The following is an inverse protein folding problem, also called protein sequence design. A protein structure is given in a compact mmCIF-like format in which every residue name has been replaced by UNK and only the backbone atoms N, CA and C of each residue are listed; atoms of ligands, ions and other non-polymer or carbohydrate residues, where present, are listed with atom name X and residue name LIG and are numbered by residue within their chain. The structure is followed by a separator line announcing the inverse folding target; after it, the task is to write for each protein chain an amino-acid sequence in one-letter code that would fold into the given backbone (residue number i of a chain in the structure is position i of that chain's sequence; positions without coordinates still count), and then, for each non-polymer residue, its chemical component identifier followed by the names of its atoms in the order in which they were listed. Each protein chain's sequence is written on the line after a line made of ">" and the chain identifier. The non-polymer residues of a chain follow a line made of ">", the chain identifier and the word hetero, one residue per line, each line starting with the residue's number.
data_IF_894816932572
#
_entry.id   IF_894816932572
#
_cell.length_a   1.000
_cell.length_b   1.000
_cell.length_c   1.000
_cell.angle_alpha   90.00
_cell.angle_beta   90.00
_cell.angle_gamma   90.00
#
_symmetry.space_group_name_H-M   'P 1'
#
loop_
_entity.id
_entity.type
_entity.pdbx_description
1 polymer ?
#
# COMPACT_ATOMS: atom_id res chain seq x y z
N UNK A 1 15.74 -64.03 -3.55
CA UNK A 1 15.66 -62.87 -1.99
C UNK A 1 15.00 -61.71 -3.08
N UNK A 2 14.10 -61.33 -3.46
CA UNK A 2 13.93 -59.55 -4.52
C UNK A 2 13.93 -58.49 -3.38
N UNK A 3 14.65 -58.02 -3.41
CA UNK A 3 14.34 -57.06 -2.53
C UNK A 3 13.57 -55.54 -3.14
N UNK A 4 12.03 -55.36 -2.96
CA UNK A 4 11.34 -54.29 -3.77
C UNK A 4 11.57 -53.42 -2.58
N UNK A 5 11.97 -51.85 -3.43
CA UNK A 5 12.18 -50.72 -3.45
C UNK A 5 10.79 -50.09 -3.36
N UNK A 6 10.48 -50.01 -2.48
CA UNK A 6 8.91 -49.01 -2.68
C UNK A 6 9.13 -47.14 -2.40
N UNK A 7 9.83 -46.47 -3.71
CA UNK A 7 9.75 -45.69 -3.68
C UNK A 7 8.15 -44.30 -3.07
N UNK A 8 8.61 -43.60 -2.51
CA UNK A 8 7.43 -42.74 -1.49
C UNK A 8 7.86 -41.47 -2.87
N UNK A 9 7.44 -40.97 -3.58
CA UNK A 9 6.65 -40.17 -4.44
C UNK A 9 5.75 -38.99 -3.46
N UNK A 10 6.59 -38.03 -2.81
CA UNK A 10 5.65 -37.17 -1.29
C UNK A 10 5.58 -36.21 -2.58
N UNK A 11 4.21 -35.94 -2.88
CA UNK A 11 3.56 -34.87 -4.31
C UNK A 11 3.67 -33.61 -3.08
N UNK A 12 4.44 -32.31 -3.72
CA UNK A 12 4.10 -31.30 -2.90
C UNK A 12 2.84 -30.36 -3.93
N UNK A 13 2.21 -30.45 -3.25
CA UNK A 13 0.51 -29.75 -3.49
C UNK A 13 1.18 -28.22 -3.44
N UNK A 14 1.49 -27.26 -4.49
CA UNK A 14 1.48 -26.34 -4.29
C UNK A 14 0.24 -25.88 -4.29
N UNK A 15 -0.13 -25.14 -3.12
CA UNK A 15 -1.28 -24.30 -3.17
C UNK A 15 -0.70 -23.04 -3.77
N UNK A 16 -1.77 -22.65 -4.64
CA UNK A 16 -1.92 -21.22 -5.22
C UNK A 16 -2.35 -20.69 -4.37
N UNK A 17 -1.35 -19.54 -3.93
CA UNK A 17 -2.09 -18.54 -3.10
C UNK A 17 -2.98 -17.46 -4.12
N UNK A 18 -4.54 -17.43 -3.72
CA UNK A 18 -5.46 -16.56 -4.26
C UNK A 18 -4.67 -15.11 -3.86
N UNK A 19 -5.26 -14.27 -4.92
CA UNK A 19 -4.95 -12.81 -4.84
C UNK A 19 -6.00 -12.33 -3.54
N UNK A 20 -5.43 -11.77 -2.82
CA UNK A 20 -5.78 -11.43 -1.02
C UNK A 20 -6.30 -9.70 -1.36
N UNK A 21 -7.31 -9.48 -0.75
CA UNK A 21 -8.07 -8.24 -0.23
C UNK A 21 -7.49 -7.76 1.09
N UNK A 22 -7.00 -6.53 0.98
CA UNK A 22 -6.03 -6.55 1.93
C UNK A 22 -7.04 -4.36 2.13
N UNK A 23 -7.32 -4.31 3.52
CA UNK A 23 -7.86 -2.83 3.86
C UNK A 23 -7.16 -1.51 4.61
N UNK A 24 -7.57 -0.44 4.16
CA UNK A 24 -6.96 0.79 4.60
C UNK A 24 -8.01 2.03 5.04
N UNK A 25 -8.10 1.64 6.14
CA UNK A 25 -9.01 2.77 6.84
C UNK A 25 -8.65 4.01 6.61
N UNK A 26 -9.84 5.45 6.55
CA UNK A 26 -9.85 6.45 6.25
C UNK A 26 -10.52 7.11 7.54
N UNK A 27 -9.77 7.33 8.17
CA UNK A 27 -9.49 8.13 9.52
C UNK A 27 -9.65 9.91 10.11
N UNK A 28 -10.57 10.07 10.54
CA UNK A 28 -10.20 11.40 11.12
C UNK A 28 -9.22 11.46 12.20
N UNK A 29 -8.98 10.52 13.36
CA UNK A 29 -8.62 10.38 14.42
C UNK A 29 -8.31 8.73 13.94
N UNK A 30 -6.66 7.76 14.28
CA UNK A 30 -6.46 7.05 14.34
C UNK A 30 -5.24 6.62 15.27
N UNK A 31 -4.27 5.94 15.17
CA UNK A 31 -3.23 5.30 15.77
C UNK A 31 -2.33 6.30 15.50
N UNK A 32 -1.75 6.82 14.76
CA UNK A 32 -0.83 7.74 14.02
C UNK A 32 -1.33 9.55 14.31
N UNK A 33 -2.51 9.16 15.05
CA UNK A 33 -2.78 10.96 15.38
C UNK A 33 -4.09 11.31 14.56
N UNK A 34 -3.93 12.57 14.19
CA UNK A 34 -5.07 13.02 13.11
C UNK A 34 -5.17 12.97 11.59
N UNK A 35 -6.13 12.84 11.27
CA UNK A 35 -6.28 12.45 9.75
C UNK A 35 -4.98 11.89 9.12
N UNK A 36 -5.69 10.36 9.03
CA UNK A 36 -4.60 9.27 8.95
C UNK A 36 -5.58 8.40 8.09
N UNK A 37 -4.80 7.58 6.96
CA UNK A 37 -4.93 6.26 6.76
C UNK A 37 -4.13 5.13 7.51
N UNK A 38 -5.21 4.05 7.73
CA UNK A 38 -4.56 2.77 8.93
C UNK A 38 -4.49 1.73 8.14
N UNK A 39 -4.00 0.50 8.10
CA UNK A 39 -2.54 1.26 8.31
C UNK A 39 -1.84 2.17 7.56
N UNK A 40 -0.62 3.03 7.86
CA UNK A 40 -0.63 4.19 6.97
C UNK A 40 0.62 3.04 6.18
N UNK A 41 1.28 1.99 6.28
CA UNK A 41 2.11 1.50 5.51
C UNK A 41 2.04 -0.14 5.66
N UNK A 42 1.85 -0.76 4.51
CA UNK A 42 1.41 -1.86 3.83
C UNK A 42 1.91 -2.54 2.94
N UNK A 43 2.32 -3.89 3.10
CA UNK A 43 3.07 -4.59 2.61
C UNK A 43 2.21 -5.25 2.12
N UNK A 44 1.62 -6.09 0.21
CA UNK A 44 1.00 -6.29 -0.63
C UNK A 44 2.18 -7.44 -1.40
N UNK A 45 1.30 -8.43 -1.98
CA UNK A 45 1.87 -9.47 -2.84
C UNK A 45 1.42 -8.70 -4.50
N UNK A 46 2.25 -9.04 -5.86
CA UNK A 46 1.64 -8.65 -6.96
C UNK A 46 0.39 -9.82 -7.21
N UNK A 47 -0.48 -8.84 -7.97
CA UNK A 47 -1.81 -9.29 -7.76
C UNK A 47 -2.70 -8.90 -6.79
N UNK A 48 -2.48 -8.64 -5.56
CA UNK A 48 -3.32 -8.40 -4.12
C UNK A 48 -4.32 -7.39 -4.97
N UNK A 49 -5.39 -6.85 -3.80
CA UNK A 49 -5.75 -5.82 -4.01
C UNK A 49 -5.74 -4.84 -2.78
N UNK A 50 -6.11 -3.86 -2.68
CA UNK A 50 -6.20 -2.79 -0.96
C UNK A 50 -7.45 -1.86 -1.54
N UNK A 51 -8.86 -2.45 -0.43
CA UNK A 51 -9.83 -1.62 -0.41
C UNK A 51 -10.09 -0.46 0.87
N UNK A 52 -9.88 0.82 0.32
CA UNK A 52 -9.85 2.08 0.81
C UNK A 52 -11.47 1.91 1.61
N UNK A 53 -11.08 2.21 2.97
CA UNK A 53 -12.80 1.64 4.03
C UNK A 53 -12.81 3.14 4.32
N UNK A 54 -14.47 3.72 3.89
CA UNK A 54 -14.78 5.05 4.46
C UNK A 54 -15.08 4.64 5.70
N UNK A 55 -14.19 5.07 6.97
CA UNK A 55 -14.77 5.04 8.33
C UNK A 55 -15.11 6.46 8.45
N UNK A 56 -14.42 7.33 8.53
CA UNK A 56 -15.34 8.87 9.12
C UNK A 56 -15.30 9.52 7.39
N UNK A 57 -16.12 10.61 7.15
CA UNK A 57 -16.51 11.52 6.17
C UNK A 57 -15.39 12.07 5.70
N UNK A 58 -15.56 13.20 4.55
CA UNK A 58 -14.64 14.14 3.69
C UNK A 58 -13.23 13.25 3.88
N UNK A 59 -12.82 12.01 3.38
CA UNK A 59 -11.85 11.66 3.18
C UNK A 59 -11.93 11.35 1.35
N UNK A 60 -10.73 10.90 0.69
CA UNK A 60 -10.49 9.58 -0.49
C UNK A 60 -9.22 9.21 -0.38
N UNK A 61 -8.99 8.48 -1.12
CA UNK A 61 -7.54 8.06 -1.58
C UNK A 61 -6.87 8.71 -3.10
N UNK A 62 -5.77 8.59 -3.25
CA UNK A 62 -5.62 9.40 -4.63
C UNK A 62 -4.07 9.07 -4.55
N UNK A 63 -3.75 8.33 -5.58
CA UNK A 63 -2.07 7.38 -5.75
C UNK A 63 -1.41 8.72 -6.66
N UNK A 64 -0.64 9.24 -5.48
CA UNK A 64 0.54 10.41 -6.57
C UNK A 64 1.90 9.81 -6.88
N UNK A 65 2.14 8.80 -6.52
CA UNK A 65 3.69 8.13 -6.69
C UNK A 65 3.47 6.67 -6.94
N UNK A 66 4.03 6.37 -8.26
CA UNK A 66 3.67 5.12 -8.40
C UNK A 66 4.73 4.29 -9.36
N UNK A 67 4.77 2.97 -9.64
CA UNK A 67 6.19 2.22 -9.85
C UNK A 67 6.17 2.55 -11.39
N UNK A 68 6.58 2.40 -12.17
CA UNK A 68 6.68 2.61 -13.69
C UNK A 68 5.79 1.31 -14.15
N UNK A 69 4.64 1.47 -15.59
CA UNK A 69 4.02 0.68 -15.71
C UNK A 69 2.48 0.79 -14.92
N UNK A 70 2.52 1.22 -13.53
CA UNK A 70 1.03 1.29 -13.17
C UNK A 70 0.27 2.33 -13.40
N UNK A 71 -1.34 2.12 -13.00
CA UNK A 71 -1.97 3.35 -13.59
C UNK A 71 -2.07 4.04 -11.89
N UNK A 72 -2.13 5.40 -11.92
CA UNK A 72 -2.79 5.84 -10.54
C UNK A 72 -3.95 5.94 -10.53
N UNK A 73 -4.19 5.91 -9.11
CA UNK A 73 -5.95 5.89 -8.93
C UNK A 73 -6.29 7.40 -8.39
N UNK A 74 -7.50 7.30 -8.12
CA UNK A 74 -7.97 8.85 -7.62
C UNK A 74 -9.74 8.45 -7.71
N UNK A 75 -9.97 8.03 -6.15
CA UNK A 75 -11.29 8.24 -6.02
C UNK A 75 -12.03 9.34 -5.66
N UNK A 76 -13.38 9.56 -5.61
CA UNK A 76 -13.97 10.42 -5.20
C UNK A 76 -14.19 10.78 -3.81
N UNK A 77 -14.68 11.86 -3.19
CA UNK A 77 -14.97 11.91 -1.92
C UNK A 77 -15.84 11.13 -1.37
N UNK A 78 -15.83 10.45 -0.39
CA UNK A 78 -16.47 10.10 0.50
C UNK A 78 -16.28 8.66 -0.05
N UNK A 79 -16.11 7.77 -1.12
CA UNK A 79 -16.16 6.72 -1.97
C UNK A 79 -14.82 5.54 -1.73
N UNK A 80 -15.67 4.84 -1.11
CA UNK A 80 -14.68 2.94 -0.78
C UNK A 80 -14.51 2.98 -2.54
N UNK A 81 -13.10 2.52 -2.58
CA UNK A 81 -12.50 1.69 -3.69
C UNK A 81 -12.15 1.16 -3.43
N UNK A 82 -11.91 -0.06 -4.56
CA UNK A 82 -10.91 -1.41 -4.21
C UNK A 82 -9.86 -1.41 -5.64
N UNK A 83 -7.85 -1.36 -5.42
CA UNK A 83 -7.51 -1.17 -6.58
C UNK A 83 -6.87 -2.11 -6.45
N UNK A 84 -6.65 -2.77 -7.48
CA UNK A 84 -5.50 -3.77 -7.89
C UNK A 84 -4.70 -3.66 -8.30
N UNK A 85 -3.29 -4.30 -7.93
CA UNK A 85 -1.91 -3.80 -7.38
C UNK A 85 -1.07 -4.60 -8.69
N UNK A 86 -1.19 -4.39 -9.45
CA UNK A 86 -0.04 -5.88 -10.30
C UNK A 86 1.13 -5.44 -11.06
N UNK A 87 1.77 -4.32 -10.57
CA UNK A 87 3.12 -3.67 -10.74
C UNK A 87 3.64 -3.58 -9.38
N UNK A 88 4.76 -4.29 -9.03
CA UNK A 88 5.54 -4.49 -8.32
C UNK A 88 6.45 -3.10 -8.20
N UNK A 89 6.42 -2.83 -6.62
CA UNK A 89 7.10 -1.08 -6.35
C UNK A 89 6.61 -1.00 -5.41
N UNK A 90 7.31 0.50 -5.12
CA UNK A 90 6.50 1.37 -4.16
C UNK A 90 5.59 2.68 -4.44
N UNK A 91 4.10 2.61 -3.84
CA UNK A 91 3.10 3.69 -4.18
C UNK A 91 2.77 4.46 -3.14
N UNK A 92 2.35 5.78 -3.42
CA UNK A 92 2.26 6.69 -2.11
C UNK A 92 1.33 7.42 -2.11
N UNK A 93 0.16 7.59 -1.80
CA UNK A 93 -1.47 7.84 -1.92
C UNK A 93 -1.86 9.20 -1.05
N UNK A 94 -2.73 9.91 -1.23
CA UNK A 94 -2.80 10.91 -0.03
C UNK A 94 -4.16 10.89 -0.75
N UNK A 95 -4.79 11.87 1.28
CA UNK A 95 -6.30 12.30 0.92
C UNK A 95 -6.29 13.52 0.71
N UNK A 96 -6.53 13.70 -0.67
CA UNK A 96 -6.98 15.01 -1.27
C UNK A 96 -6.98 16.05 -0.26
N UNK A 97 -8.07 16.72 0.62
CA UNK A 97 -8.27 17.89 1.50
C UNK A 97 -7.26 17.90 2.43
N UNK A 98 -6.75 16.41 3.15
CA UNK A 98 -6.28 16.41 4.33
C UNK A 98 -4.76 16.46 4.19
N UNK A 99 -4.43 16.52 3.03
CA UNK A 99 -2.77 16.16 2.05
C UNK A 99 -1.82 17.26 3.07
N UNK A 100 -2.23 18.16 2.68
CA UNK A 100 -1.42 19.52 3.93
C UNK A 100 -1.17 18.67 5.34
N UNK A 101 -2.12 18.15 5.82
CA UNK A 101 -1.96 17.54 7.47
C UNK A 101 -1.24 16.52 7.25
N UNK A 102 -0.31 15.93 5.97
CA UNK A 102 0.60 14.26 6.39
C UNK A 102 -0.75 13.37 5.90
N UNK A 103 -2.05 13.34 5.57
CA UNK A 103 -2.79 12.58 5.67
C UNK A 103 -2.44 11.54 4.16
N UNK A 104 -1.74 10.72 4.33
CA UNK A 104 -0.76 10.21 2.92
C UNK A 104 -0.29 8.66 3.71
N UNK A 105 -0.21 7.53 2.79
CA UNK A 105 0.28 6.49 3.27
C UNK A 105 0.66 5.79 2.03
N UNK A 106 1.63 4.69 2.53
CA UNK A 106 2.83 4.05 1.46
C UNK A 106 2.09 2.44 0.96
N UNK A 107 1.99 1.37 -0.15
CA UNK A 107 1.84 0.49 -0.19
C UNK A 107 3.41 0.00 -0.65
N UNK A 108 3.94 -1.00 -0.60
CA UNK A 108 5.01 -1.60 -1.00
C UNK A 108 4.99 -2.74 -1.76
N UNK A 109 4.43 -2.76 -2.99
CA UNK A 109 4.04 -4.35 -4.00
C UNK A 109 4.96 -4.99 -4.35
N UNK A 110 5.33 -6.41 -3.51
CA UNK A 110 6.55 -7.45 -3.64
C UNK A 110 7.93 -6.52 -3.83
N UNK A 111 8.61 -6.43 -4.86
CA UNK A 111 9.85 -5.62 -4.60
C UNK A 111 10.17 -4.25 -4.75
N UNK A 112 10.35 -3.26 -3.27
CA UNK A 112 10.18 -2.02 -3.76
C UNK A 112 11.56 -1.59 -5.05
N UNK A 113 11.23 -1.78 -6.15
CA UNK A 113 12.10 -1.32 -7.49
C UNK A 113 11.98 -0.02 -7.77
N UNK A 114 10.99 0.78 -7.55
CA UNK A 114 11.34 2.53 -7.29
C UNK A 114 11.66 3.00 -6.17
N UNK A 115 12.24 2.59 -4.88
CA UNK A 115 12.11 2.93 -3.52
C UNK A 115 12.93 4.22 -3.51
N UNK A 116 14.11 4.67 -4.30
CA UNK A 116 14.79 5.79 -4.85
C UNK A 116 13.96 7.27 -4.85
N UNK A 117 13.64 6.79 -5.88
CA UNK A 117 12.76 8.07 -6.63
C UNK A 117 11.40 7.85 -5.77
N UNK A 118 10.39 6.98 -5.56
CA UNK A 118 9.43 7.00 -3.98
C UNK A 118 10.12 7.86 -3.02
N UNK A 119 11.19 7.81 -2.49
CA UNK A 119 11.44 8.65 -1.33
C UNK A 119 11.88 9.79 -2.16
N UNK A 120 12.50 10.41 -2.96
CA UNK A 120 12.79 11.67 -3.85
C UNK A 120 11.41 12.18 -3.82
N UNK A 121 10.23 12.00 -4.64
CA UNK A 121 9.22 12.47 -4.72
C UNK A 121 8.49 12.72 -3.52
N UNK A 122 8.89 11.89 -2.27
CA UNK A 122 7.79 12.38 -1.07
C UNK A 122 8.54 13.33 -0.33
N UNK A 123 9.78 13.01 -0.62
CA UNK A 123 10.51 14.19 0.43
C UNK A 123 10.02 15.88 -0.68
N UNK A 124 9.56 15.94 -1.64
CA UNK A 124 9.05 16.85 -2.41
C UNK A 124 7.85 17.31 -2.19
N UNK A 125 7.08 16.23 -1.67
CA UNK A 125 6.06 16.59 -1.66
C UNK A 125 5.62 16.48 0.07
N UNK A 126 6.30 16.25 0.37
CA UNK A 126 5.87 16.80 2.08
C UNK A 126 6.61 18.51 2.35
N UNK A 127 7.45 18.99 1.36
CA UNK A 127 7.40 20.02 1.72
C UNK A 127 5.94 20.85 1.69
N UNK A 128 4.79 20.70 1.18
CA UNK A 128 3.83 21.16 1.41
C UNK A 128 3.04 20.88 2.57
N UNK A 129 3.45 19.89 3.43
CA UNK A 129 3.10 19.65 4.77
C UNK A 129 3.21 20.59 5.34
N UNK A 130 2.05 21.14 6.63
CA UNK A 130 1.85 22.14 7.27
C UNK A 130 2.50 21.47 9.00
N UNK A 131 1.45 20.18 8.52
CA UNK A 131 1.83 19.31 10.23
C UNK A 131 2.67 18.18 10.08
N UNK A 132 2.60 17.74 10.61
CA UNK A 132 3.01 16.05 10.94
C UNK A 132 4.30 15.45 9.80
N UNK A 133 4.93 16.79 9.26
CA UNK A 133 5.93 16.66 8.24
C UNK A 133 6.86 15.00 7.84
N UNK A 134 6.89 14.08 9.30
CA UNK A 134 7.97 13.18 9.34
C UNK A 134 7.07 11.98 9.12
N UNK A 135 5.52 11.98 9.05
CA UNK A 135 4.62 10.82 8.70
C UNK A 135 5.10 10.22 7.72
N UNK A 136 4.88 10.68 6.31
CA UNK A 136 5.21 10.11 5.12
C UNK A 136 6.46 9.46 5.70
N UNK A 137 7.56 9.93 5.88
CA UNK A 137 9.00 9.29 5.26
C UNK A 137 9.28 8.19 6.64
N UNK A 138 8.23 7.95 7.54
CA UNK A 138 8.27 7.49 8.68
C UNK A 138 7.71 5.95 8.65
N UNK A 139 6.48 6.16 7.21
CA UNK A 139 6.03 5.18 6.46
C UNK A 139 6.74 4.53 5.46
N UNK A 140 7.63 5.54 5.08
CA UNK A 140 8.41 4.97 3.64
C UNK A 140 10.09 4.42 4.25
N UNK A 141 10.17 4.25 5.55
CA UNK A 141 11.24 3.76 6.20
C UNK A 141 10.85 2.42 6.70
N UNK A 142 9.80 1.41 6.43
CA UNK A 142 9.13 1.00 6.75
C UNK A 142 9.39 0.02 5.49
N UNK A 143 9.23 0.12 4.48
CA UNK A 143 9.80 -0.53 3.05
C UNK A 143 11.02 -1.28 2.79
N UNK A 144 10.85 -2.43 2.71
CA UNK A 144 12.03 -3.15 2.75
C UNK A 144 12.01 -4.45 1.84
#
# INVERSE_FOLDING_TARGET
>A
MKKTVVAAMLGMAAFAAGAAEHQVKMLNTGKDGAMVFEPSFLKVAKGDSVKFVKVDPSHNSAAVIVPSGATAWKGKMDEEISVKLDQEGVYVYVCDPHKVMAMAGVIQVGKPVNLADAKKQSAELAKGFVMNKDRLAKALDQVK
#
